data_IF_014370857477
#
_entry.id   IF_014370857477
#
_cell.length_a   1.000
_cell.length_b   1.000
_cell.length_c   1.000
_cell.angle_alpha   90.00
_cell.angle_beta   90.00
_cell.angle_gamma   90.00
#
_symmetry.space_group_name_H-M   'P 1'
#
loop_
_entity.id
_entity.type
_entity.pdbx_description
1 polymer ?
#
# COMPACT_ATOMS: atom_id res chain seq x y z
N UNK A 1 -4.17 17.56 -31.87
CA UNK A 1 -6.08 16.81 -32.09
C UNK A 1 -6.82 18.37 -32.20
N UNK A 2 -7.93 18.51 -32.90
CA UNK A 2 -8.63 19.63 -32.78
C UNK A 2 -9.77 19.14 -31.34
N UNK A 3 -10.50 19.70 -30.45
CA UNK A 3 -11.25 19.44 -29.49
C UNK A 3 -12.67 18.86 -30.22
N UNK A 4 -13.02 19.30 -31.45
CA UNK A 4 -14.33 18.53 -32.13
C UNK A 4 -13.66 17.30 -32.71
N UNK A 5 -12.52 16.83 -33.03
CA UNK A 5 -12.18 15.31 -33.45
C UNK A 5 -11.76 14.53 -32.09
N UNK A 6 -11.84 15.25 -30.92
CA UNK A 6 -11.70 14.75 -29.40
C UNK A 6 -12.60 13.76 -29.25
N UNK A 7 -13.81 15.06 -29.12
CA UNK A 7 -15.13 14.97 -29.02
C UNK A 7 -15.73 13.60 -30.11
N UNK A 8 -15.15 13.17 -31.09
CA UNK A 8 -15.94 12.25 -32.07
C UNK A 8 -14.67 11.15 -31.49
N UNK A 9 -13.61 11.00 -31.07
CA UNK A 9 -13.26 10.04 -30.74
C UNK A 9 -13.86 9.40 -29.43
N UNK A 10 -14.31 10.18 -28.49
CA UNK A 10 -14.86 10.07 -26.88
C UNK A 10 -16.41 9.60 -27.13
N UNK A 11 -17.01 10.13 -28.34
CA UNK A 11 -18.55 10.43 -27.85
C UNK A 11 -19.15 9.07 -28.95
N UNK A 12 -17.93 8.92 -30.09
CA UNK A 12 -18.51 8.37 -31.50
C UNK A 12 -19.62 9.38 -32.86
N UNK A 13 -19.67 10.41 -32.06
CA UNK A 13 -20.06 11.41 -33.09
C UNK A 13 -19.98 13.03 -33.07
N UNK A 14 -20.11 13.83 -33.43
CA UNK A 14 -19.97 15.47 -33.60
C UNK A 14 -21.10 15.49 -32.23
N UNK A 15 -20.49 16.03 -30.87
CA UNK A 15 -20.82 16.72 -29.89
C UNK A 15 -20.41 17.82 -29.55
N UNK A 16 -21.69 18.83 -29.48
CA UNK A 16 -21.88 20.30 -28.96
C UNK A 16 -21.26 20.72 -28.10
N UNK A 17 -19.65 20.46 -28.30
CA UNK A 17 -19.16 21.00 -26.82
C UNK A 17 -19.20 22.38 -26.26
N UNK A 18 -21.09 22.63 -26.75
CA UNK A 18 -20.58 24.10 -25.56
C UNK A 18 -21.93 23.54 -24.29
N UNK A 19 -22.47 22.66 -24.83
CA UNK A 19 -23.68 21.91 -24.13
C UNK A 19 -22.74 20.40 -22.92
N UNK A 20 -21.54 20.14 -23.31
CA UNK A 20 -20.90 19.10 -22.93
C UNK A 20 -20.44 19.66 -21.54
N UNK A 21 -20.27 18.85 -20.22
CA UNK A 21 -19.84 19.00 -19.01
C UNK A 21 -18.61 18.18 -18.69
N UNK A 22 -17.42 18.41 -18.02
CA UNK A 22 -16.59 17.86 -17.46
C UNK A 22 -16.98 16.69 -17.03
N UNK A 23 -18.01 15.83 -16.37
CA UNK A 23 -18.33 14.67 -16.25
C UNK A 23 -18.53 14.12 -16.94
N UNK A 24 -19.68 14.19 -18.40
CA UNK A 24 -20.23 13.61 -18.89
C UNK A 24 -18.80 13.11 -19.62
N UNK A 25 -17.72 13.64 -19.95
CA UNK A 25 -16.59 13.29 -20.94
C UNK A 25 -15.66 12.67 -20.17
N UNK A 26 -15.32 12.46 -18.61
CA UNK A 26 -15.20 11.52 -17.75
C UNK A 26 -15.94 10.32 -17.58
N UNK A 27 -17.36 10.42 -18.08
CA UNK A 27 -18.37 9.26 -18.33
C UNK A 27 -18.27 8.22 -19.92
N UNK A 28 -18.18 9.01 -20.32
CA UNK A 28 -18.03 8.76 -21.38
C UNK A 28 -16.41 7.83 -21.52
N UNK A 29 -15.57 8.84 -21.47
CA UNK A 29 -14.06 7.96 -21.87
C UNK A 29 -14.12 6.61 -20.90
N UNK A 30 -14.94 6.66 -19.41
CA UNK A 30 -14.93 4.99 -18.80
C UNK A 30 -15.60 3.75 -19.80
N UNK A 31 -16.49 4.34 -20.82
CA UNK A 31 -17.68 3.77 -20.94
C UNK A 31 -16.67 3.01 -22.35
N UNK A 32 -15.80 4.18 -22.98
CA UNK A 32 -15.27 3.72 -24.11
C UNK A 32 -13.93 2.76 -23.41
N UNK A 33 -13.32 3.04 -22.36
CA UNK A 33 -12.28 2.03 -21.90
C UNK A 33 -12.71 0.69 -21.80
N UNK A 34 -14.14 0.41 -20.87
CA UNK A 34 -14.64 -0.76 -20.47
C UNK A 34 -14.60 -1.41 -22.42
N UNK A 35 -15.08 -0.92 -23.13
CA UNK A 35 -15.08 -1.20 -24.73
C UNK A 35 -14.10 -1.70 -25.03
N UNK A 36 -12.78 -1.40 -24.84
CA UNK A 36 -11.55 -1.62 -25.52
C UNK A 36 -10.64 -2.78 -24.54
N UNK A 37 -10.95 -2.77 -23.63
CA UNK A 37 -10.43 -3.62 -22.44
C UNK A 37 -9.82 -5.10 -22.73
N UNK A 38 -9.00 -5.68 -22.15
CA UNK A 38 -8.35 -6.94 -22.82
C UNK A 38 -9.39 -7.70 -22.81
N UNK A 39 -10.30 -7.77 -21.46
CA UNK A 39 -11.50 -9.11 -21.05
C UNK A 39 -12.28 -9.26 -21.76
N UNK A 40 -12.68 -7.72 -23.11
CA UNK A 40 -13.72 -7.89 -23.19
C UNK A 40 -13.48 -8.91 -24.77
N UNK A 41 -14.34 -9.99 -24.78
CA UNK A 41 -14.24 -11.15 -25.38
C UNK A 41 -14.19 -11.02 -27.03
N UNK A 42 -13.65 -9.44 -27.47
CA UNK A 42 -13.40 -9.46 -29.07
C UNK A 42 -12.71 -8.55 -29.44
N UNK A 43 -11.39 -8.20 -28.94
CA UNK A 43 -9.93 -7.01 -28.95
C UNK A 43 -9.53 -8.02 -29.43
N UNK A 44 -8.44 -7.98 -30.75
CA UNK A 44 -7.19 -8.38 -31.16
C UNK A 44 -6.51 -7.47 -30.34
N UNK A 45 -5.52 -7.77 -29.86
CA UNK A 45 -4.18 -7.84 -28.84
C UNK A 45 -3.37 -6.34 -28.94
N UNK A 46 -3.22 -6.11 -30.38
CA UNK A 46 -2.11 -5.14 -30.76
C UNK A 46 -3.02 -3.88 -31.21
N UNK A 47 -4.08 -3.84 -31.59
CA UNK A 47 -4.69 -2.81 -32.08
C UNK A 47 -5.27 -2.01 -30.36
N UNK A 48 -5.37 -2.23 -29.26
CA UNK A 48 -5.81 -1.55 -28.21
C UNK A 48 -5.33 -0.91 -27.50
N UNK A 49 -3.90 -0.68 -27.60
CA UNK A 49 -2.68 -0.07 -26.88
C UNK A 49 -2.44 1.53 -27.44
N UNK A 50 -2.74 1.58 -29.04
CA UNK A 50 -3.11 2.90 -29.32
C UNK A 50 -4.35 3.43 -29.58
N UNK A 51 -5.15 2.75 -29.28
CA UNK A 51 -6.54 2.97 -29.03
C UNK A 51 -6.71 3.80 -27.72
N UNK A 52 -6.16 3.19 -26.68
CA UNK A 52 -6.79 3.70 -25.62
C UNK A 52 -5.55 5.08 -24.95
N UNK A 53 -3.93 5.06 -25.90
CA UNK A 53 -3.42 6.10 -25.78
C UNK A 53 -4.22 7.36 -26.23
N UNK A 54 -5.07 7.48 -27.69
CA UNK A 54 -5.58 8.12 -27.59
C UNK A 54 -6.80 8.94 -27.35
N UNK A 55 -7.72 7.41 -26.70
CA UNK A 55 -8.64 7.96 -25.64
C UNK A 55 -7.98 8.63 -24.68
N UNK A 56 -7.06 8.70 -24.04
CA UNK A 56 -6.63 9.38 -23.14
C UNK A 56 -6.19 10.53 -23.46
N UNK A 57 -5.84 10.78 -24.43
CA UNK A 57 -5.31 12.51 -25.31
C UNK A 57 -6.68 13.16 -25.60
N UNK A 58 -7.45 12.20 -26.26
CA UNK A 58 -9.07 13.07 -25.99
C UNK A 58 -10.02 13.74 -25.29
N UNK A 59 -9.41 12.95 -23.60
CA UNK A 59 -9.95 13.09 -22.53
C UNK A 59 -9.67 14.38 -22.01
N UNK A 60 -7.68 14.46 -22.01
CA UNK A 60 -7.23 15.45 -21.50
C UNK A 60 -7.43 16.88 -22.56
N UNK A 61 -7.88 16.71 -23.00
CA UNK A 61 -7.90 17.39 -24.54
C UNK A 61 -9.31 18.31 -24.37
N UNK A 62 -10.37 17.73 -24.24
CA UNK A 62 -11.35 18.31 -23.87
C UNK A 62 -11.47 18.54 -22.61
N UNK A 63 -11.12 18.31 -21.54
CA UNK A 63 -10.95 18.81 -20.14
C UNK A 63 -10.55 20.29 -20.10
N UNK A 64 -9.23 20.28 -20.96
CA UNK A 64 -8.53 21.34 -21.23
C UNK A 64 -9.35 22.46 -21.63
N UNK A 65 -9.88 22.39 -22.81
CA UNK A 65 -10.97 23.03 -23.59
C UNK A 65 -12.04 23.88 -22.74
N UNK A 66 -12.51 23.15 -21.83
CA UNK A 66 -13.86 23.42 -21.06
C UNK A 66 -13.68 24.59 -20.34
N UNK A 67 -11.89 24.03 -19.41
CA UNK A 67 -11.75 24.71 -18.73
C UNK A 67 -11.50 26.31 -19.18
N UNK A 68 -11.04 26.18 -20.49
CA UNK A 68 -10.28 27.19 -21.05
C UNK A 68 -11.75 28.02 -21.40
N UNK A 69 -12.54 27.45 -21.71
CA UNK A 69 -13.65 28.24 -22.38
C UNK A 69 -14.81 29.08 -21.05
N UNK A 70 -14.66 27.96 -19.84
CA UNK A 70 -15.34 28.80 -18.71
C UNK A 70 -14.35 30.18 -18.18
N UNK A 71 -13.14 30.33 -18.15
CA UNK A 71 -12.24 30.92 -17.93
C UNK A 71 -12.31 31.94 -18.84
N UNK A 72 -12.69 32.04 -19.60
CA UNK A 72 -12.74 32.92 -20.93
C UNK A 72 -14.73 33.44 -20.95
N UNK A 73 -15.19 32.95 -20.29
CA UNK A 73 -16.91 33.26 -20.16
C UNK A 73 -17.04 33.95 -18.67
N UNK A 74 -16.03 33.68 -18.04
CA UNK A 74 -15.87 34.51 -16.36
C UNK A 74 -14.88 35.77 -17.05
N UNK A 75 -14.08 35.71 -18.18
CA UNK A 75 -13.45 36.92 -18.17
C UNK A 75 -14.72 37.63 -19.16
N UNK A 76 -15.50 36.84 -19.85
CA UNK A 76 -16.07 38.90 -20.38
C UNK A 76 -17.54 38.93 -19.82
N UNK A 77 -17.77 38.26 -18.47
CA UNK A 77 -19.38 38.25 -18.24
C UNK A 77 -18.92 39.14 -16.54
N UNK A 78 -17.03 40.03 -16.44
CA UNK A 78 -17.20 41.14 -15.39
C UNK A 78 -17.25 42.63 -16.13
N UNK A 79 -18.20 43.24 -15.98
CA UNK A 79 -18.40 45.02 -15.97
C UNK A 79 -17.65 45.10 -15.24
N UNK A 80 -16.63 46.16 -15.57
CA UNK A 80 -15.62 47.06 -14.41
C UNK A 80 -16.86 47.93 -13.61
N UNK A 81 -17.24 47.24 -12.48
CA UNK A 81 -17.90 48.56 -11.33
C UNK A 81 -16.44 48.70 -10.53
N UNK A 82 -16.43 50.32 -10.06
CA UNK A 82 -15.74 50.45 -9.06
C UNK A 82 -16.31 49.94 -7.39
N UNK A 83 -15.62 49.68 -6.30
CA UNK A 83 -15.97 49.15 -5.19
C UNK A 83 -16.82 50.21 -4.63
N UNK A 84 -18.18 49.87 -4.63
CA UNK A 84 -19.12 50.23 -3.27
C UNK A 84 -19.04 49.42 -2.26
N UNK A 85 -18.79 50.24 -1.23
CA UNK A 85 -18.17 48.93 0.04
C UNK A 85 -19.75 48.66 0.78
N UNK A 86 -20.05 47.56 0.24
CA UNK A 86 -21.27 46.93 1.20
C UNK A 86 -21.00 45.49 1.80
N UNK A 87 -21.15 46.46 3.23
CA UNK A 87 -20.66 45.03 4.21
C UNK A 87 -22.02 43.92 4.20
N UNK A 88 -21.75 43.13 3.71
CA UNK A 88 -22.23 41.60 3.73
C UNK A 88 -21.54 40.73 5.07
N UNK A 89 -22.22 40.43 5.45
CA UNK A 89 -21.48 39.49 6.41
C UNK A 89 -21.48 38.14 5.94
N UNK A 90 -20.14 37.81 5.49
CA UNK A 90 -19.48 37.08 4.38
C UNK A 90 -19.66 35.21 5.17
N UNK A 91 -20.66 34.60 4.84
CA UNK A 91 -21.03 32.81 5.70
C UNK A 91 -19.65 32.85 5.65
N UNK A 92 -19.16 32.13 6.93
CA UNK A 92 -17.98 31.49 7.16
C UNK A 92 -17.96 30.49 7.12
N UNK A 93 -17.18 30.31 5.76
CA UNK A 93 -16.41 28.83 5.17
C UNK A 93 -16.40 28.07 6.70
N UNK A 94 -16.70 27.44 7.22
CA UNK A 94 -15.97 26.70 8.32
C UNK A 94 -15.34 25.66 8.10
N UNK A 95 -14.05 25.80 7.67
CA UNK A 95 -13.19 24.36 7.71
C UNK A 95 -13.60 23.37 8.76
N UNK A 96 -13.90 22.21 7.61
CA UNK A 96 -14.36 21.03 8.33
C UNK A 96 -13.10 20.69 9.32
N UNK A 97 -13.61 20.58 9.93
CA UNK A 97 -12.44 20.05 11.74
C UNK A 97 -12.47 18.50 11.05
N UNK A 98 -11.47 18.59 10.38
CA UNK A 98 -10.71 17.19 10.24
C UNK A 98 -10.53 16.65 11.76
N UNK A 99 -11.21 15.45 11.58
CA UNK A 99 -11.24 14.54 13.22
C UNK A 99 -9.80 14.64 13.34
N UNK A 100 -9.56 14.86 14.77
CA UNK A 100 -8.43 14.65 15.21
C UNK A 100 -7.50 13.34 15.37
N UNK A 101 -7.10 13.46 14.35
CA UNK A 101 -6.27 11.70 14.29
C UNK A 101 -5.97 11.31 15.46
N UNK A 102 -6.67 10.50 16.38
CA UNK A 102 -6.45 9.83 17.39
C UNK A 102 -5.25 9.35 17.41
N UNK A 103 -4.31 9.31 18.26
CA UNK A 103 -2.96 8.98 18.35
C UNK A 103 -2.51 8.20 19.55
N UNK A 104 -2.19 7.18 19.66
CA UNK A 104 -1.70 6.67 20.72
C UNK A 104 -0.34 7.44 21.32
N UNK A 105 -0.18 7.78 22.74
CA UNK A 105 0.83 8.42 23.57
C UNK A 105 1.79 6.84 23.44
N UNK A 106 3.14 7.98 23.18
CA UNK A 106 3.95 6.92 23.06
C UNK A 106 4.51 6.64 24.79
N UNK A 107 5.10 5.91 25.06
CA UNK A 107 5.74 5.24 26.40
C UNK A 107 7.14 6.54 26.68
N UNK A 108 7.18 7.09 27.51
CA UNK A 108 7.90 8.37 28.34
C UNK A 108 9.43 7.08 28.47
N UNK A 109 9.60 6.04 29.05
CA UNK A 109 10.75 5.62 29.60
C UNK A 109 11.46 4.53 28.80
N UNK A 110 11.18 4.40 27.41
CA UNK A 110 11.24 3.64 26.18
C UNK A 110 11.79 3.69 25.63
N UNK A 111 13.21 3.45 25.24
CA UNK A 111 13.76 3.71 24.01
C UNK A 111 13.31 3.64 22.47
N UNK A 112 13.65 4.78 22.00
CA UNK A 112 13.02 5.21 20.72
C UNK A 112 14.27 5.17 19.52
N UNK A 113 13.86 5.11 18.65
CA UNK A 113 15.34 5.50 17.56
C UNK A 113 15.56 7.07 16.89
N UNK A 114 16.70 7.23 17.27
CA UNK A 114 16.68 8.60 17.18
C UNK A 114 18.08 9.08 16.19
N UNK A 115 18.19 7.78 14.73
CA UNK A 115 19.36 8.07 14.35
C UNK A 115 19.37 8.21 12.79
N UNK A 116 20.16 8.18 12.20
CA UNK A 116 19.87 8.29 10.73
C UNK A 116 19.00 6.68 9.97
N UNK A 117 17.97 6.86 8.90
CA UNK A 117 17.16 5.91 8.66
C UNK A 117 18.01 5.08 8.41
N UNK A 118 17.89 3.42 7.86
CA UNK A 118 18.84 2.74 7.13
C UNK A 118 18.98 2.67 6.01
N UNK A 119 19.38 2.64 5.14
CA UNK A 119 19.93 2.49 3.71
C UNK A 119 19.74 1.09 3.14
N UNK A 120 19.25 0.24 3.78
CA UNK A 120 19.03 -1.55 3.79
C UNK A 120 17.15 -2.03 3.51
N UNK A 121 16.96 -2.84 3.16
CA UNK A 121 15.59 -3.23 2.86
C UNK A 121 15.49 -3.94 4.46
N UNK A 122 14.19 -3.29 4.86
CA UNK A 122 13.83 -3.61 6.18
C UNK A 122 12.78 -4.43 6.28
N UNK A 123 12.37 -5.31 7.32
CA UNK A 123 11.47 -5.81 8.10
C UNK A 123 10.43 -4.96 8.53
N UNK A 124 9.21 -5.66 8.92
CA UNK A 124 8.13 -4.62 9.34
C UNK A 124 8.46 -4.07 10.91
N UNK A 125 8.94 -4.76 11.81
CA UNK A 125 9.30 -4.94 12.91
C UNK A 125 10.18 -3.73 12.98
N UNK A 126 11.93 -4.02 12.32
CA UNK A 126 12.54 -3.35 12.10
C UNK A 126 11.94 -1.42 11.93
N UNK A 127 11.58 -1.76 10.72
CA UNK A 127 10.90 -0.53 9.91
C UNK A 127 9.79 0.70 11.36
N UNK A 128 9.17 -0.09 11.89
CA UNK A 128 8.27 0.66 12.49
C UNK A 128 9.61 1.11 13.98
N UNK A 129 10.50 0.72 14.34
CA UNK A 129 11.31 0.56 15.00
C UNK A 129 12.46 2.08 14.86
N UNK A 130 12.72 1.99 13.66
CA UNK A 130 14.17 3.47 12.64
C UNK A 130 12.94 4.21 12.53
N UNK A 131 11.26 3.94 12.17
CA UNK A 131 10.36 5.30 12.30
C UNK A 131 10.08 5.51 13.50
N UNK A 132 10.63 5.15 14.57
CA UNK A 132 10.29 5.77 15.48
C UNK A 132 8.70 5.57 16.26
N UNK A 133 8.07 4.30 15.65
CA UNK A 133 6.75 4.40 16.05
C UNK A 133 6.70 3.69 16.83
N UNK A 134 7.25 2.43 16.85
CA UNK A 134 7.33 1.73 18.37
C UNK A 134 8.81 1.61 18.89
N UNK A 135 8.76 1.38 20.03
CA UNK A 135 10.40 1.19 21.12
C UNK A 135 10.87 -0.06 20.69
N UNK A 136 12.04 -0.33 21.66
CA UNK A 136 12.88 -1.35 21.24
C UNK A 136 12.48 -2.48 22.07
N UNK A 137 11.55 -2.37 22.95
CA UNK A 137 10.91 -2.74 24.35
C UNK A 137 9.85 -3.58 23.66
N UNK A 138 9.07 -2.60 22.55
CA UNK A 138 7.80 -3.35 22.01
C UNK A 138 8.33 -4.14 20.79
N UNK A 139 9.11 -3.74 20.42
CA UNK A 139 9.79 -5.09 19.23
C UNK A 139 10.29 -6.11 19.59
N UNK A 140 10.93 -6.22 20.79
CA UNK A 140 11.25 -7.26 21.52
C UNK A 140 10.24 -8.62 22.02
N UNK A 141 8.81 -7.26 22.83
CA UNK A 141 7.69 -8.35 23.43
C UNK A 141 7.30 -8.36 21.95
N UNK A 142 6.68 -8.36 21.31
CA UNK A 142 6.19 -8.23 19.65
C UNK A 142 7.11 -10.16 19.07
N UNK A 143 8.34 -9.67 19.12
CA UNK A 143 8.73 -11.09 18.24
C UNK A 143 8.87 -12.22 19.43
N UNK A 144 8.90 -12.07 20.42
CA UNK A 144 8.62 -13.06 21.79
C UNK A 144 7.40 -13.40 21.30
N UNK A 145 6.03 -12.87 21.80
CA UNK A 145 4.67 -12.87 21.39
C UNK A 145 4.72 -13.73 19.92
N UNK A 146 5.30 -13.50 19.05
CA UNK A 146 4.99 -13.67 17.58
C UNK A 146 5.46 -15.32 17.90
N UNK A 147 6.60 -15.50 18.37
CA UNK A 147 8.00 -16.81 18.66
C UNK A 147 6.87 -17.55 19.06
N UNK A 148 6.23 -17.30 20.66
CA UNK A 148 5.50 -18.21 21.25
C UNK A 148 4.12 -18.56 20.54
N UNK A 149 3.78 -17.66 20.07
CA UNK A 149 2.06 -18.36 18.83
C UNK A 149 3.02 -19.18 17.81
N UNK A 150 4.09 -19.89 17.58
CA UNK A 150 4.36 -20.69 16.66
C UNK A 150 4.25 -21.68 16.98
N UNK A 151 3.26 -22.93 16.27
CA UNK A 151 3.26 -23.94 17.21
C UNK A 151 4.48 -25.06 16.86
N UNK A 152 4.86 -25.83 17.60
CA UNK A 152 6.06 -26.97 17.49
C UNK A 152 6.05 -27.74 16.37
N UNK A 153 6.89 -27.58 15.64
CA UNK A 153 7.01 -28.31 13.99
C UNK A 153 6.60 -29.73 14.45
N UNK A 154 7.22 -30.69 15.57
CA UNK A 154 6.92 -31.94 15.89
C UNK A 154 5.82 -32.41 16.41
N UNK A 155 4.97 -30.94 16.69
CA UNK A 155 3.60 -31.01 17.47
C UNK A 155 2.23 -30.90 16.30
N UNK A 156 2.68 -30.82 15.16
CA UNK A 156 1.93 -29.92 13.82
C UNK A 156 2.17 -31.88 13.22
N UNK A 157 3.24 -32.17 12.98
CA UNK A 157 3.46 -33.43 12.35
C UNK A 157 2.23 -34.40 13.26
N UNK A 158 2.80 -34.73 14.72
CA UNK A 158 2.00 -35.44 15.39
C UNK A 158 0.55 -35.16 14.97
N UNK A 159 -0.17 -34.36 15.46
CA UNK A 159 -1.46 -33.94 15.49
C UNK A 159 -2.15 -34.24 13.95
N UNK A 160 -1.33 -34.25 12.87
CA UNK A 160 -1.46 -34.77 11.70
C UNK A 160 -1.08 -36.73 11.16
N UNK A 161 -0.91 -37.63 12.50
CA UNK A 161 -0.82 -38.18 12.70
C UNK A 161 0.70 -38.91 11.65
N UNK A 162 1.70 -38.23 11.02
CA UNK A 162 2.67 -38.42 10.34
C UNK A 162 3.69 -38.97 11.20
N UNK A 163 3.74 -38.47 12.68
CA UNK A 163 4.96 -39.00 13.66
C UNK A 163 4.53 -39.01 14.87
N UNK A 164 5.09 -40.08 15.61
CA UNK A 164 4.59 -40.03 16.97
C UNK A 164 5.67 -39.35 18.02
N UNK A 165 5.63 -39.32 19.12
CA UNK A 165 6.21 -38.83 20.40
C UNK A 165 7.74 -39.53 20.38
N UNK A 166 7.91 -41.18 19.90
CA UNK A 166 9.17 -41.82 19.52
C UNK A 166 9.93 -41.00 18.69
N UNK A 167 9.27 -40.79 17.79
CA UNK A 167 9.64 -40.15 15.98
C UNK A 167 10.58 -38.95 16.33
N UNK A 168 9.83 -38.05 17.25
CA UNK A 168 9.98 -36.59 17.48
C UNK A 168 11.37 -36.84 18.27
N UNK A 169 10.99 -37.66 19.59
CA UNK A 169 12.32 -37.87 20.31
C UNK A 169 13.63 -38.36 19.29
N UNK A 170 13.37 -39.34 18.56
CA UNK A 170 14.50 -39.65 17.19
C UNK A 170 15.10 -38.60 16.47
N UNK A 171 14.47 -37.44 16.00
CA UNK A 171 14.84 -36.49 15.82
C UNK A 171 15.42 -35.74 16.03
N UNK A 172 15.54 -35.04 17.36
CA UNK A 172 15.76 -34.41 18.56
C UNK A 172 17.29 -34.94 19.00
N UNK A 173 17.18 -36.40 19.29
CA UNK A 173 18.48 -36.85 19.42
C UNK A 173 20.17 -37.10 18.56
N UNK A 174 19.21 -36.87 17.46
CA UNK A 174 19.99 -37.20 16.08
C UNK A 174 20.97 -35.99 16.11
N UNK A 175 21.43 -35.34 16.83
CA UNK A 175 22.56 -33.87 16.30
C UNK A 175 23.73 -33.82 15.59
N UNK A 176 23.96 -35.45 15.40
CA UNK A 176 24.66 -35.77 14.48
C UNK A 176 24.82 -35.20 12.89
N UNK A 177 23.07 -34.80 12.83
CA UNK A 177 22.65 -34.10 11.50
C UNK A 177 22.47 -33.41 11.60
N UNK A 178 23.12 -31.82 10.50
CA UNK A 178 23.39 -31.10 10.02
C UNK A 178 21.47 -30.68 9.98
N UNK A 179 21.51 -29.64 10.19
CA UNK A 179 20.23 -28.84 9.48
C UNK A 179 18.83 -28.96 10.58
N UNK A 180 18.21 -27.91 9.99
CA UNK A 180 16.72 -27.94 10.81
C UNK A 180 16.02 -29.06 11.26
N UNK A 181 15.09 -28.89 12.01
CA UNK A 181 14.17 -30.13 12.57
C UNK A 181 13.56 -30.99 11.51
N UNK A 182 12.60 -30.15 10.45
CA UNK A 182 12.58 -31.14 9.50
C UNK A 182 13.44 -31.54 8.54
N UNK A 183 14.50 -31.22 8.09
CA UNK A 183 15.27 -31.84 7.43
C UNK A 183 16.04 -33.01 7.71
N UNK A 184 16.34 -32.79 9.37
CA UNK A 184 16.73 -34.13 9.88
C UNK A 184 15.56 -35.26 10.23
N UNK A 185 14.44 -34.91 9.97
CA UNK A 185 13.44 -35.59 9.94
C UNK A 185 13.14 -36.56 8.57
N UNK A 186 13.57 -35.62 7.78
CA UNK A 186 13.38 -36.36 6.29
C UNK A 186 15.18 -37.36 5.97
N UNK A 187 15.85 -36.41 6.66
CA UNK A 187 16.96 -37.78 6.78
C UNK A 187 17.25 -39.14 7.09
N UNK A 188 16.19 -39.03 8.39
CA UNK A 188 15.75 -40.01 9.18
C UNK A 188 14.99 -41.21 8.41
N UNK A 189 14.38 -40.64 7.38
CA UNK A 189 13.13 -41.43 6.95
C UNK A 189 11.68 -41.49 7.56
N UNK A 190 11.67 -40.66 8.80
CA UNK A 190 10.97 -40.36 9.05
C UNK A 190 9.34 -39.40 8.76
N UNK A 191 9.92 -38.42 7.82
CA UNK A 191 9.01 -37.39 6.61
C UNK A 191 9.68 -37.50 5.46
N UNK A 192 8.42 -37.52 4.55
CA UNK A 192 8.72 -37.37 3.31
C UNK A 192 9.49 -35.33 2.89
N UNK A 193 10.26 -35.53 1.86
CA UNK A 193 10.36 -34.06 1.83
C UNK A 193 8.98 -33.51 1.44
N UNK A 194 8.03 -33.65 0.29
CA UNK A 194 6.69 -33.28 0.20
C UNK A 194 6.10 -32.89 1.50
N UNK A 195 5.88 -33.84 2.88
CA UNK A 195 5.23 -33.44 4.17
C UNK A 195 6.48 -32.78 4.76
N UNK A 196 7.43 -32.64 4.71
CA UNK A 196 8.16 -31.78 5.36
C UNK A 196 8.32 -30.34 5.21
N UNK A 197 7.82 -29.98 3.75
CA UNK A 197 7.18 -29.08 2.89
C UNK A 197 5.96 -28.10 3.33
N UNK A 198 5.39 -29.08 3.69
CA UNK A 198 3.54 -29.01 3.70
C UNK A 198 3.75 -28.87 5.25
N UNK A 199 4.54 -29.34 6.10
CA UNK A 199 4.45 -28.60 7.54
C UNK A 199 4.92 -27.11 7.81
N UNK A 200 6.07 -26.99 7.26
CA UNK A 200 7.00 -25.94 7.15
C UNK A 200 5.90 -24.61 6.61
N UNK A 201 5.37 -24.46 4.95
CA UNK A 201 4.51 -23.55 5.25
C UNK A 201 3.12 -23.70 6.02
N UNK A 202 2.36 -24.87 6.87
CA UNK A 202 1.69 -24.75 7.44
C UNK A 202 1.77 -23.75 8.59
N UNK A 203 3.07 -23.94 8.85
CA UNK A 203 3.79 -23.46 10.23
C UNK A 203 3.90 -21.91 10.02
N UNK A 204 4.45 -21.91 8.78
CA UNK A 204 4.50 -19.91 8.73
C UNK A 204 3.24 -19.12 8.08
N UNK A 205 1.99 -20.25 8.03
CA UNK A 205 0.86 -19.71 7.65
C UNK A 205 -0.15 -19.40 9.30
N UNK A 206 -0.06 -20.30 10.07
CA UNK A 206 -0.20 -20.22 11.65
C UNK A 206 0.45 -19.31 11.84
N UNK A 207 1.74 -18.79 11.89
CA UNK A 207 2.04 -17.80 13.03
C UNK A 207 2.02 -16.04 12.51
N UNK A 208 1.19 -15.80 13.57
CA UNK A 208 0.35 -14.46 13.38
C UNK A 208 1.25 -13.20 13.07
N UNK A 209 0.70 -12.26 11.82
CA UNK A 209 1.57 -11.03 11.71
C UNK A 209 1.70 -10.33 12.95
N UNK A 210 2.69 -9.56 12.85
CA UNK A 210 3.64 -8.71 14.01
C UNK A 210 2.87 -7.89 14.31
N UNK A 211 2.44 -7.02 12.82
CA UNK A 211 1.60 -5.79 13.07
C UNK A 211 0.46 -6.31 13.98
N UNK A 212 -0.51 -7.32 14.10
CA UNK A 212 -1.46 -7.68 14.91
C UNK A 212 -1.34 -7.52 16.53
N UNK A 213 -0.07 -7.65 16.90
CA UNK A 213 0.45 -7.35 18.40
C UNK A 213 0.15 -6.28 18.48
N UNK A 214 0.62 -4.88 17.66
CA UNK A 214 0.55 -4.11 18.12
C UNK A 214 -0.73 -2.94 17.98
N UNK A 215 -1.59 -3.55 17.24
CA UNK A 215 -2.83 -3.34 17.51
C UNK A 215 -3.75 -3.85 18.74
N UNK A 216 -3.58 -5.36 19.03
CA UNK A 216 -3.75 -5.64 20.36
C UNK A 216 -3.22 -5.11 21.54
N UNK A 217 -2.06 -4.76 21.61
CA UNK A 217 -1.78 -4.22 22.90
C UNK A 217 -1.67 -2.52 22.86
N UNK A 218 -2.64 -2.14 21.94
CA UNK A 218 -3.14 -0.56 21.79
C UNK A 218 -1.85 0.24 21.71
N UNK A 219 -0.47 0.19 20.99
CA UNK A 219 0.51 0.68 20.39
C UNK A 219 -0.13 0.99 19.47
N UNK A 220 -0.40 0.71 17.98
CA UNK A 220 -0.91 1.08 17.18
C UNK A 220 -2.42 0.77 16.63
N UNK A 221 -2.74 2.05 16.01
CA UNK A 221 -4.19 1.63 15.67
C UNK A 221 -4.30 1.18 14.24
N UNK A 222 -5.04 0.01 13.82
CA UNK A 222 -5.27 -0.37 12.77
C UNK A 222 -5.29 0.06 11.01
N UNK A 223 -5.43 1.59 11.20
CA UNK A 223 -5.19 2.12 9.68
C UNK A 223 -3.83 2.98 9.68
N UNK A 224 -2.73 2.67 11.26
CA UNK A 224 -1.75 3.18 10.88
C UNK A 224 -0.50 1.89 10.31
N UNK A 225 -0.81 0.44 11.13
CA UNK A 225 -0.23 -0.32 10.43
C UNK A 225 -0.09 -0.83 9.02
N UNK A 226 -1.78 -0.68 8.22
CA UNK A 226 -1.66 -0.25 7.01
C UNK A 226 -1.21 0.70 6.02
N UNK A 227 -1.15 1.61 6.95
CA UNK A 227 -0.29 3.13 6.58
C UNK A 227 1.12 2.88 6.24
N UNK A 228 1.89 2.37 7.42
CA UNK A 228 3.42 1.84 7.47
C UNK A 228 3.65 0.61 6.95
N UNK A 229 3.07 0.02 6.28
CA UNK A 229 2.95 -0.85 5.23
C UNK A 229 3.40 -0.53 4.33
N UNK A 230 2.18 0.51 4.07
CA UNK A 230 2.40 1.42 2.32
C UNK A 230 3.55 1.88 2.62
N UNK A 231 4.40 2.81 3.57
CA UNK A 231 5.33 3.67 3.44
C UNK A 231 6.78 2.20 3.70
N UNK A 232 6.26 1.43 4.24
CA UNK A 232 7.68 0.30 4.24
C UNK A 232 7.77 0.12 3.02
N UNK A 233 6.74 -0.21 2.13
CA UNK A 233 7.00 -0.88 0.59
C UNK A 233 7.71 0.51 -0.15
N UNK A 234 6.94 1.54 -0.15
CA UNK A 234 7.75 2.85 -0.69
C UNK A 234 9.56 2.49 -0.64
N UNK A 235 9.48 2.47 0.81
CA UNK A 235 11.11 2.52 1.28
C UNK A 235 11.68 1.55 0.60
N UNK A 236 11.33 -0.08 0.68
CA UNK A 236 12.00 -1.02 0.14
C UNK A 236 12.29 -0.94 -1.04
N UNK A 237 11.01 -0.47 -1.88
CA UNK A 237 11.26 -0.70 -3.53
C UNK A 237 12.26 0.95 -3.74
N UNK A 238 12.35 1.71 -3.23
CA UNK A 238 13.38 2.97 -3.50
C UNK A 238 14.47 2.40 -3.23
N UNK A 239 15.30 1.50 -1.86
CA UNK A 239 16.21 1.17 -2.15
C UNK A 239 16.70 -0.28 -3.07
N UNK A 240 15.88 -0.75 -3.68
CA UNK A 240 16.09 -1.51 -4.41
C UNK A 240 16.39 -0.76 -5.89
N UNK A 241 16.11 0.45 -6.15
CA UNK A 241 15.94 1.06 -6.87
C UNK A 241 17.35 1.97 -7.05
N UNK A 242 18.03 1.60 -6.00
CA UNK A 242 18.93 2.26 -5.78
C UNK A 242 19.18 3.97 -4.91
N UNK A 243 18.02 4.54 -5.59
CA UNK A 243 17.25 5.67 -5.27
C UNK A 243 17.14 6.39 -3.50
N UNK A 244 18.24 5.50 -2.50
CA UNK A 244 18.21 6.15 -1.40
C UNK A 244 16.96 5.82 -0.47
N UNK A 245 16.93 5.39 1.02
CA UNK A 245 15.79 5.44 1.84
C UNK A 245 15.16 6.66 1.56
N UNK A 246 13.45 6.50 1.82
CA UNK A 246 13.00 7.57 1.87
C UNK A 246 12.08 7.26 3.06
N UNK A 247 12.73 8.23 3.96
CA UNK A 247 11.93 8.39 5.47
C UNK A 247 10.30 7.94 5.46
N UNK A 248 9.89 7.71 6.52
CA UNK A 248 8.03 7.84 6.90
C UNK A 248 7.99 9.07 6.93
N UNK A 249 7.29 9.68 6.46
CA UNK A 249 6.76 11.11 7.44
C UNK A 249 7.51 12.16 8.21
N UNK A 250 7.98 13.11 7.37
CA UNK A 250 8.72 13.77 8.02
C UNK A 250 9.54 13.57 9.75
N UNK A 251 10.29 12.48 9.04
CA UNK A 251 11.39 12.17 10.24
C UNK A 251 12.04 13.73 10.79
N UNK A 252 11.94 13.77 11.88
CA UNK A 252 12.97 14.96 12.78
C UNK A 252 14.60 14.70 12.34
N UNK A 253 15.27 15.04 11.70
CA UNK A 253 16.48 15.28 11.23
C UNK A 253 17.04 14.40 9.74
N UNK A 254 16.06 14.81 8.38
CA UNK A 254 16.47 14.58 7.53
C UNK A 254 16.64 16.19 6.63
N UNK A 255 18.36 16.02 6.47
CA UNK A 255 18.89 16.55 5.91
C UNK A 255 19.56 16.59 4.52
N UNK A 256 18.59 17.20 3.28
CA UNK A 256 18.55 17.07 2.48
C UNK A 256 20.01 17.67 2.00
N UNK A 257 20.77 16.92 1.52
CA UNK A 257 22.27 17.12 1.22
C UNK A 257 21.56 17.47 -0.51
N UNK A 258 21.58 18.46 -1.05
CA UNK A 258 21.63 19.02 -1.93
C UNK A 258 22.92 19.56 -3.12
#
# INVERSE_FOLDING_TARGET
MHPSDAARILFGGPADLRRVTPAEVKSAFRRRVRMLHPDSARSAVHQSGEAVSSLVSARDILIEHLQAAHEKSVRAAQPRQAPTCTVYPRPTIVKPVRPAVERIPKKEHERYYTGVFPTYKLKFGQFLYFAGEVSWQDLVRAMRWQRDQRPAYGEIAKAWGWMNDRDIQAVRAATELPGMFGERAVALGLLTEKQASFLARHQHHSQPRLGQYFVKERILLSHDVTRLLTALQRHNTSISRGTGPVPPFNPAGYVRHL
#
